data_IF_817065202219
#
_entry.id   IF_817065202219
#
_cell.length_a   1.000
_cell.length_b   1.000
_cell.length_c   1.000
_cell.angle_alpha   90.00
_cell.angle_beta   90.00
_cell.angle_gamma   90.00
#
_symmetry.space_group_name_H-M   'P 1'
#
loop_
_entity.id
_entity.type
_entity.pdbx_description
1 polymer ?
#
# COMPACT_ATOMS: atom_id res chain seq x y z
N UNK A 1 -43.37 -36.56 -28.04
CA UNK A 1 -41.66 -36.76 -27.39
C UNK A 1 -40.20 -36.18 -27.70
N UNK A 2 -40.52 -35.49 -29.02
CA UNK A 2 -39.50 -35.23 -30.09
C UNK A 2 -38.85 -33.96 -29.47
N UNK A 3 -40.35 -33.04 -29.48
CA UNK A 3 -40.27 -31.81 -28.81
C UNK A 3 -39.83 -30.99 -27.40
N UNK A 4 -40.24 -32.03 -26.86
CA UNK A 4 -39.75 -32.34 -24.75
C UNK A 4 -38.09 -31.93 -24.67
N UNK A 5 -37.44 -33.15 -25.75
CA UNK A 5 -35.79 -32.95 -25.37
C UNK A 5 -35.00 -31.66 -26.03
N UNK A 6 -35.53 -31.31 -27.01
CA UNK A 6 -34.91 -29.99 -27.88
C UNK A 6 -34.98 -28.84 -26.90
N UNK A 7 -36.10 -28.24 -25.77
CA UNK A 7 -36.70 -27.46 -25.09
C UNK A 7 -35.78 -27.79 -24.07
N UNK A 8 -35.16 -28.96 -23.40
CA UNK A 8 -34.63 -29.45 -21.93
C UNK A 8 -33.27 -28.56 -22.35
N UNK A 9 -32.61 -28.97 -24.04
CA UNK A 9 -31.38 -28.97 -24.12
C UNK A 9 -30.94 -27.37 -24.57
N UNK A 10 -31.83 -26.41 -25.21
CA UNK A 10 -32.36 -24.70 -25.22
C UNK A 10 -31.70 -24.40 -23.92
N UNK A 11 -32.54 -24.65 -22.61
CA UNK A 11 -32.83 -24.16 -21.76
C UNK A 11 -31.61 -25.00 -20.78
N UNK A 12 -30.45 -25.47 -21.41
CA UNK A 12 -29.28 -25.78 -20.46
C UNK A 12 -28.45 -25.07 -20.77
N UNK A 13 -28.08 -24.85 -22.19
CA UNK A 13 -27.23 -23.91 -23.24
C UNK A 13 -27.85 -22.58 -22.80
N UNK A 14 -28.83 -22.04 -21.93
CA UNK A 14 -29.04 -20.63 -22.10
C UNK A 14 -28.48 -20.07 -20.45
N UNK A 15 -28.01 -21.21 -19.41
CA UNK A 15 -27.80 -21.37 -18.65
C UNK A 15 -26.38 -21.33 -18.12
N UNK A 16 -25.35 -21.92 -18.98
CA UNK A 16 -24.25 -21.87 -19.54
C UNK A 16 -23.59 -20.72 -19.43
N UNK A 17 -24.29 -19.41 -20.22
CA UNK A 17 -23.99 -18.48 -20.99
C UNK A 17 -24.11 -16.89 -20.19
N UNK A 18 -24.94 -17.76 -18.78
CA UNK A 18 -24.60 -16.78 -17.63
C UNK A 18 -23.56 -16.36 -16.70
N UNK A 19 -22.83 -17.26 -17.00
CA UNK A 19 -21.80 -17.17 -16.11
C UNK A 19 -20.06 -16.74 -16.34
N UNK A 20 -20.34 -15.62 -17.85
CA UNK A 20 -19.17 -15.23 -17.77
C UNK A 20 -19.14 -13.81 -16.69
N UNK A 21 -19.20 -14.01 -15.38
CA UNK A 21 -19.17 -13.02 -14.36
C UNK A 21 -17.76 -12.33 -14.86
N UNK A 22 -18.74 -10.94 -15.15
CA UNK A 22 -17.55 -10.22 -15.21
C UNK A 22 -16.87 -10.14 -14.13
N UNK A 23 -15.38 -10.14 -13.98
CA UNK A 23 -14.80 -10.06 -12.87
C UNK A 23 -14.74 -8.61 -13.15
N UNK A 24 -15.40 -7.96 -11.86
CA UNK A 24 -15.63 -6.41 -12.02
C UNK A 24 -14.14 -6.23 -11.35
N UNK A 25 -12.88 -5.44 -12.04
CA UNK A 25 -12.04 -5.46 -11.29
C UNK A 25 -12.24 -4.41 -9.60
N UNK A 26 -11.70 -5.02 -8.48
CA UNK A 26 -11.70 -4.52 -7.41
C UNK A 26 -11.56 -2.82 -7.42
N UNK A 27 -12.41 -2.26 -7.12
CA UNK A 27 -11.69 -0.42 -6.93
C UNK A 27 -10.92 -0.53 -5.63
N UNK A 28 -10.45 -1.84 -4.97
CA UNK A 28 -9.83 -2.18 -3.84
C UNK A 28 -8.61 -2.90 -4.08
N UNK A 29 -7.22 -2.60 -3.67
CA UNK A 29 -6.33 -3.37 -3.44
C UNK A 29 -5.90 -3.95 -1.62
N UNK A 30 -6.62 -5.05 -1.39
CA UNK A 30 -5.67 -5.05 0.53
C UNK A 30 -4.23 -4.99 0.55
N UNK A 31 -3.71 -4.91 1.37
CA UNK A 31 -2.13 -4.95 1.42
C UNK A 31 -2.33 -5.01 3.48
N UNK A 32 -1.30 -6.18 3.75
CA UNK A 32 -1.33 -6.85 4.80
C UNK A 32 0.16 -5.62 5.51
N UNK A 33 0.66 -4.74 6.60
CA UNK A 33 1.40 -4.42 6.92
C UNK A 33 2.14 -4.52 8.19
N UNK A 34 3.59 -4.88 8.01
CA UNK A 34 4.22 -5.44 9.64
C UNK A 34 5.24 -4.08 9.75
N UNK A 35 4.91 -3.48 10.93
CA UNK A 35 5.22 -2.26 11.28
C UNK A 35 6.48 -2.41 12.51
N UNK A 36 7.88 -1.96 12.10
CA UNK A 36 9.16 -2.17 13.36
C UNK A 36 9.24 -0.17 13.92
N UNK A 37 8.88 -0.29 14.93
CA UNK A 37 9.44 1.16 15.48
C UNK A 37 10.84 1.00 15.95
N UNK A 38 11.77 1.18 14.93
CA UNK A 38 13.20 0.90 15.34
C UNK A 38 13.71 1.94 16.23
N UNK A 39 14.62 1.53 17.20
CA UNK A 39 15.38 2.24 18.43
C UNK A 39 16.36 3.27 17.17
N UNK A 40 16.57 4.76 16.96
CA UNK A 40 17.59 5.33 16.65
C UNK A 40 18.57 4.42 16.93
N UNK A 41 19.64 4.15 18.40
CA UNK A 41 20.85 3.81 18.22
C UNK A 41 20.83 2.35 17.95
N UNK A 42 19.53 1.51 16.94
CA UNK A 42 19.53 0.24 16.48
C UNK A 42 19.81 0.03 14.94
N UNK A 43 19.16 1.31 14.33
CA UNK A 43 18.67 1.47 13.08
C UNK A 43 19.59 0.79 12.01
N UNK A 44 21.14 0.54 12.19
CA UNK A 44 22.32 0.16 11.51
C UNK A 44 22.09 -1.03 11.26
N UNK A 45 22.08 -1.53 12.33
CA UNK A 45 21.89 -3.04 13.08
C UNK A 45 20.88 -4.03 12.42
N UNK A 46 19.88 -2.98 12.46
CA UNK A 46 18.50 -3.50 11.97
C UNK A 46 17.81 -3.51 10.37
N UNK A 47 18.88 -2.35 9.81
CA UNK A 47 18.90 -2.46 8.02
C UNK A 47 19.82 -3.36 7.93
N UNK A 48 21.07 -3.92 8.87
CA UNK A 48 22.03 -5.26 8.02
C UNK A 48 21.16 -6.30 8.29
N UNK A 49 20.58 -6.37 9.27
CA UNK A 49 19.95 -8.05 9.31
C UNK A 49 18.66 -8.16 8.44
N UNK A 50 18.05 -6.80 7.95
CA UNK A 50 17.01 -6.66 7.33
C UNK A 50 17.56 -7.38 5.67
N UNK A 51 18.82 -7.08 5.69
CA UNK A 51 19.61 -7.08 4.35
C UNK A 51 19.70 -8.37 3.98
N UNK A 52 20.27 -9.10 5.35
CA UNK A 52 20.68 -10.48 5.85
C UNK A 52 19.55 -11.25 5.59
N UNK A 53 18.09 -10.72 5.65
CA UNK A 53 16.86 -11.53 5.43
C UNK A 53 16.84 -11.84 4.16
N UNK A 54 16.51 -10.79 3.13
CA UNK A 54 16.80 -10.18 1.71
C UNK A 54 17.12 -10.96 1.48
N UNK A 55 18.69 -11.28 1.32
CA UNK A 55 19.39 -12.09 0.74
C UNK A 55 19.11 -14.10 0.91
N UNK A 56 18.95 -13.60 2.38
CA UNK A 56 18.43 -15.64 2.39
C UNK A 56 17.16 -15.89 1.20
N UNK A 57 15.97 -14.54 1.27
CA UNK A 57 14.72 -14.99 0.67
C UNK A 57 14.98 -15.18 -0.48
N UNK A 58 16.09 -14.36 -1.29
CA UNK A 58 16.56 -14.62 -2.95
C UNK A 58 17.03 -15.38 -3.22
N UNK A 59 18.29 -15.89 -2.14
CA UNK A 59 18.65 -17.18 -2.27
C UNK A 59 18.38 -18.42 -2.14
N UNK A 60 17.13 -18.21 -1.83
CA UNK A 60 16.31 -19.67 -1.51
C UNK A 60 14.84 -19.56 -2.28
N UNK A 61 15.03 -18.52 -3.33
CA UNK A 61 13.56 -18.22 -3.57
C UNK A 61 12.25 -18.51 -3.01
N UNK A 62 12.39 -17.74 -1.86
CA UNK A 62 10.58 -18.23 -1.31
C UNK A 62 9.57 -17.86 -2.09
N UNK A 63 8.40 -18.52 -2.17
CA UNK A 63 7.71 -18.45 -2.79
C UNK A 63 6.57 -18.00 -2.07
N UNK A 64 6.55 -18.04 -0.70
CA UNK A 64 5.56 -17.94 0.67
C UNK A 64 5.37 -16.48 0.63
N UNK A 65 6.58 -15.72 0.59
CA UNK A 65 6.39 -14.13 0.78
C UNK A 65 6.59 -13.11 -0.57
N UNK A 66 6.11 -11.78 -0.59
CA UNK A 66 6.47 -10.83 -1.40
C UNK A 66 5.83 -9.51 -0.43
N UNK A 67 7.24 -8.51 -0.63
CA UNK A 67 7.03 -7.40 0.06
C UNK A 67 7.67 -6.03 -0.54
N UNK A 68 7.26 -5.47 -0.33
CA UNK A 68 8.40 -3.91 -0.50
C UNK A 68 7.94 -3.15 0.50
N UNK A 69 9.00 -2.29 0.23
CA UNK A 69 9.77 -2.23 1.85
C UNK A 69 9.90 -0.24 1.47
N UNK A 70 8.97 0.46 3.05
CA UNK A 70 9.70 2.02 3.26
C UNK A 70 10.00 2.18 4.39
N UNK A 71 10.76 3.08 4.70
CA UNK A 71 10.76 3.82 6.04
C UNK A 71 10.56 5.05 6.22
N UNK A 72 10.13 5.76 7.29
CA UNK A 72 9.52 7.04 7.66
C UNK A 72 11.35 7.11 8.18
N UNK A 73 10.98 9.17 8.80
CA UNK A 73 11.94 9.69 9.16
C UNK A 73 11.96 9.57 11.05
N UNK A 74 10.93 9.12 11.44
CA UNK A 74 10.74 8.41 12.71
C UNK A 74 11.04 6.92 13.23
N UNK A 75 11.73 7.16 11.67
CA UNK A 75 12.68 5.30 12.42
C UNK A 75 11.36 3.95 12.40
N UNK A 76 10.13 4.54 11.54
CA UNK A 76 9.17 3.12 11.10
C UNK A 76 9.71 2.41 10.26
N UNK A 77 9.60 1.59 10.16
CA UNK A 77 10.05 0.57 8.99
C UNK A 77 8.34 -0.36 8.38
N UNK A 78 8.34 -0.36 7.40
CA UNK A 78 6.62 -0.89 7.04
C UNK A 78 7.40 -1.90 5.98
N UNK A 79 7.10 -3.33 5.98
CA UNK A 79 6.62 -4.13 4.88
C UNK A 79 5.31 -4.56 5.18
N UNK A 80 5.16 -3.92 3.50
CA UNK A 80 3.83 -4.37 2.71
C UNK A 80 3.76 -5.23 1.68
N UNK A 81 2.73 -6.02 2.11
CA UNK A 81 2.57 -7.30 1.53
C UNK A 81 1.38 -7.41 0.49
N UNK A 82 0.75 -7.24 -0.69
CA UNK A 82 -0.46 -7.82 -1.35
C UNK A 82 -1.16 -9.06 -0.73
N UNK A 83 -2.52 -9.17 -0.09
CA UNK A 83 -3.10 -9.90 -0.11
C UNK A 83 -4.57 -9.67 -0.88
N UNK A 84 -4.67 -11.65 -0.84
CA UNK A 84 -6.13 -11.30 -1.56
C UNK A 84 -7.28 -11.12 -0.65
N UNK A 85 -7.57 -11.89 0.53
CA UNK A 85 -8.25 -11.81 1.23
C UNK A 85 -7.41 -11.89 2.77
N UNK A 86 -8.50 -11.93 4.13
CA UNK A 86 -8.04 -12.08 5.60
C UNK A 86 -7.03 -13.70 5.40
N UNK A 87 -7.60 -14.22 5.04
CA UNK A 87 -6.98 -15.87 5.19
C UNK A 87 -5.25 -16.29 4.72
N UNK A 88 -5.05 -15.12 3.91
CA UNK A 88 -3.86 -14.75 3.45
C UNK A 88 -2.70 -15.18 4.49
N UNK A 89 -3.21 -14.07 5.67
CA UNK A 89 -2.78 -13.96 7.09
C UNK A 89 -2.51 -14.99 7.82
N UNK A 90 -3.22 -15.48 7.97
CA UNK A 90 -3.12 -16.98 8.73
C UNK A 90 -1.85 -17.85 7.99
N UNK A 91 -1.43 -17.53 6.84
CA UNK A 91 -0.71 -18.65 6.41
C UNK A 91 0.73 -18.87 6.74
N UNK A 92 1.42 -19.62 6.91
CA UNK A 92 2.97 -19.59 7.46
C UNK A 92 3.73 -19.17 6.55
N UNK A 93 4.23 -17.53 6.81
CA UNK A 93 4.95 -17.26 5.43
C UNK A 93 6.59 -17.61 5.56
N UNK A 94 7.21 -18.44 6.63
CA UNK A 94 8.58 -18.29 7.36
C UNK A 94 9.04 -20.00 6.76
N UNK A 95 8.15 -20.88 6.74
CA UNK A 95 7.90 -22.28 7.19
C UNK A 95 9.66 -22.74 5.84
N UNK A 96 9.29 -22.77 4.56
CA UNK A 96 10.43 -22.89 3.82
C UNK A 96 11.90 -21.85 4.27
N UNK A 97 11.74 -20.87 3.88
CA UNK A 97 13.09 -20.12 4.74
C UNK A 97 13.72 -20.57 5.98
N UNK A 98 12.68 -21.05 7.23
CA UNK A 98 13.36 -21.73 8.33
C UNK A 98 13.66 -23.14 7.86
N UNK A 99 13.41 -23.88 7.04
CA UNK A 99 14.00 -25.44 6.94
C UNK A 99 15.07 -25.00 5.73
N UNK A 100 15.26 -24.21 5.12
CA UNK A 100 16.39 -23.73 4.37
C UNK A 100 17.55 -23.01 4.57
N UNK A 101 17.50 -22.63 5.91
CA UNK A 101 18.22 -21.85 6.49
C UNK A 101 18.58 -22.87 7.81
N UNK A 102 17.60 -23.80 8.40
CA UNK A 102 18.16 -24.44 9.71
C UNK A 102 17.12 -23.85 11.13
N UNK A 103 16.88 -23.98 11.89
CA UNK A 103 16.42 -23.94 13.07
C UNK A 103 17.11 -22.87 13.77
N UNK A 104 18.30 -23.01 13.94
CA UNK A 104 19.29 -21.91 14.65
C UNK A 104 19.34 -20.82 14.23
N UNK A 105 19.92 -21.20 12.93
CA UNK A 105 20.62 -19.58 12.42
C UNK A 105 19.67 -18.61 11.71
N UNK A 106 17.89 -19.40 11.20
CA UNK A 106 16.71 -18.46 11.06
C UNK A 106 16.22 -17.81 12.62
N UNK A 107 16.24 -18.51 14.02
CA UNK A 107 15.83 -18.12 15.31
C UNK A 107 17.26 -16.86 15.76
N UNK A 108 18.35 -17.22 15.39
CA UNK A 108 19.14 -16.58 15.96
C UNK A 108 19.15 -15.29 14.99
N UNK A 109 18.82 -15.00 13.82
CA UNK A 109 18.51 -13.99 13.10
C UNK A 109 17.33 -13.02 13.25
N UNK A 110 15.98 -13.92 13.75
CA UNK A 110 15.10 -12.96 13.92
C UNK A 110 15.26 -12.78 15.63
N UNK A 111 16.37 -12.94 16.47
CA UNK A 111 16.43 -12.40 17.89
C UNK A 111 17.09 -11.49 17.53
N UNK A 112 17.79 -11.14 17.02
CA UNK A 112 19.09 -10.31 16.57
C UNK A 112 18.33 -8.67 16.22
N UNK A 113 17.09 -9.16 15.26
CA UNK A 113 15.97 -8.23 14.60
C UNK A 113 15.46 -7.55 16.06
N UNK A 114 14.95 -8.50 16.68
CA UNK A 114 13.94 -8.56 18.34
C UNK A 114 14.53 -7.64 19.07
N UNK A 115 15.50 -7.53 19.47
CA UNK A 115 16.85 -6.65 19.86
C UNK A 115 16.60 -4.67 19.14
N UNK A 116 16.27 -4.85 18.11
CA UNK A 116 16.35 -3.68 17.42
C UNK A 116 15.00 -2.67 17.84
N UNK A 117 14.15 -3.09 17.76
CA UNK A 117 12.63 -2.37 18.09
C UNK A 117 11.99 -2.83 19.59
N UNK A 118 11.51 -2.12 20.18
CA UNK A 118 10.20 -2.40 21.23
C UNK A 118 9.11 -2.65 21.03
N UNK A 119 8.16 -2.19 19.83
CA UNK A 119 7.58 -1.96 19.56
C UNK A 119 6.87 -2.26 18.00
N UNK A 120 6.03 -3.50 17.77
CA UNK A 120 5.84 -3.55 16.50
C UNK A 120 4.29 -3.78 16.25
N UNK A 121 3.66 -3.59 14.88
CA UNK A 121 2.19 -3.40 14.89
C UNK A 121 1.55 -4.49 13.59
N UNK A 122 1.00 -4.96 13.18
CA UNK A 122 -0.03 -5.45 11.87
C UNK A 122 -1.42 -4.60 11.86
N UNK A 123 -1.69 -4.63 10.48
CA UNK A 123 -2.50 -3.83 10.47
C UNK A 123 -2.85 -4.02 8.30
N UNK A 124 -3.98 -3.60 8.61
CA UNK A 124 -4.55 -3.57 7.16
C UNK A 124 -4.61 -2.36 6.57
N UNK A 125 -4.40 -2.46 5.30
CA UNK A 125 -4.95 -1.02 4.48
C UNK A 125 -5.19 -1.18 2.83
N UNK A 126 -6.39 -0.41 2.43
CA UNK A 126 -6.87 -1.33 1.09
C UNK A 126 -6.44 0.33 0.17
N UNK A 127 -5.68 0.12 -1.01
CA UNK A 127 -5.38 1.01 -1.55
C UNK A 127 -6.82 1.29 -2.52
N UNK A 128 -7.13 2.54 -2.35
CA UNK A 128 -8.46 3.06 -2.98
C UNK A 128 -8.11 3.71 -4.25
N UNK A 129 -8.58 2.54 -5.42
CA UNK A 129 -7.82 3.29 -6.72
C UNK A 129 -8.83 4.21 -7.07
N UNK A 130 -9.74 4.73 -6.92
CA UNK A 130 -10.69 5.81 -7.65
C UNK A 130 -10.59 7.25 -6.85
N UNK A 131 -9.78 6.86 -5.58
CA UNK A 131 -9.43 8.54 -4.76
C UNK A 131 -7.77 8.59 -5.09
N UNK A 132 -7.17 7.57 -5.98
CA UNK A 132 -5.99 7.97 -6.10
C UNK A 132 -5.72 8.58 -7.57
N UNK A 133 -4.46 9.24 -7.97
CA UNK A 133 -4.35 9.44 -9.25
C UNK A 133 -3.21 9.81 -9.58
N UNK A 134 -3.38 8.66 -10.59
CA UNK A 134 -1.84 7.91 -11.50
C UNK A 134 -2.87 7.48 -12.84
N UNK A 135 -2.79 8.70 -14.01
CA UNK A 135 -3.60 8.30 -15.52
C UNK A 135 -2.93 7.24 -15.84
N UNK A 136 -1.83 7.25 -15.80
CA UNK A 136 -0.99 6.25 -16.41
C UNK A 136 -0.97 4.59 -16.49
N UNK A 137 -1.69 4.34 -14.97
CA UNK A 137 -1.10 3.20 -14.60
C UNK A 137 -0.85 3.51 -12.73
N UNK A 138 -1.34 2.55 -11.70
CA UNK A 138 -1.10 2.26 -10.45
C UNK A 138 0.31 1.79 -10.49
N UNK A 139 1.13 2.23 -9.80
CA UNK A 139 2.32 1.27 -9.36
C UNK A 139 2.42 2.01 -7.97
N UNK A 140 3.31 1.78 -6.94
CA UNK A 140 3.90 1.70 -5.68
C UNK A 140 5.51 2.25 -5.89
N UNK A 141 5.98 1.48 -7.01
CA UNK A 141 7.11 1.84 -6.90
C UNK A 141 7.96 2.20 -8.03
N UNK A 142 7.36 3.68 -8.42
CA UNK A 142 7.89 4.46 -9.73
C UNK A 142 9.50 4.73 -9.80
N UNK A 143 9.77 4.31 -11.12
CA UNK A 143 11.31 3.77 -11.53
C UNK A 143 12.17 5.20 -11.01
N UNK A 144 13.61 5.16 -9.89
CA UNK A 144 14.33 6.12 -9.46
C UNK A 144 13.56 7.08 -8.72
N UNK A 145 12.01 7.04 -8.34
CA UNK A 145 11.41 7.83 -7.48
C UNK A 145 11.50 6.67 -5.63
N UNK A 146 12.09 6.83 -5.13
CA UNK A 146 12.52 6.07 -3.78
C UNK A 146 12.16 7.55 -2.40
N UNK A 147 11.80 8.64 -2.74
CA UNK A 147 11.42 9.53 -1.83
C UNK A 147 10.10 9.68 -1.45
N UNK A 148 9.66 9.77 -0.39
CA UNK A 148 7.88 9.53 -0.19
C UNK A 148 7.32 10.42 0.62
N UNK A 149 6.50 10.90 0.62
CA UNK A 149 5.30 11.91 1.13
C UNK A 149 4.55 11.39 1.58
N UNK A 150 4.06 11.03 2.90
CA UNK A 150 2.47 10.32 3.49
C UNK A 150 1.87 11.46 3.97
N UNK A 151 0.94 11.75 4.04
CA UNK A 151 -0.27 12.57 4.41
C UNK A 151 -1.09 11.52 5.29
N UNK A 152 -1.57 11.57 6.52
CA UNK A 152 -2.43 11.05 7.01
C UNK A 152 -3.53 12.18 7.40
N UNK A 153 -5.12 11.57 6.78
CA UNK A 153 -5.84 12.24 7.06
C UNK A 153 -6.88 11.30 8.02
N UNK A 154 -6.91 11.57 9.14
CA UNK A 154 -7.35 10.96 10.36
C UNK A 154 -8.90 11.60 10.49
N UNK A 155 -9.78 10.69 10.36
CA UNK A 155 -11.59 10.94 10.20
C UNK A 155 -12.33 10.07 11.32
N UNK A 156 -13.48 10.35 11.35
CA UNK A 156 -14.41 9.89 12.52
C UNK A 156 -15.28 9.25 11.72
N UNK A 157 -16.25 8.16 12.13
CA UNK A 157 -17.26 8.05 11.69
C UNK A 157 -18.36 9.25 10.75
N UNK A 158 -18.76 10.00 11.37
CA UNK A 158 -19.44 11.13 11.55
C UNK A 158 -18.79 12.05 10.07
N UNK A 159 -18.10 12.36 10.33
CA UNK A 159 -17.03 12.87 8.96
C UNK A 159 -16.78 12.23 7.92
N UNK A 160 -16.53 11.13 8.15
CA UNK A 160 -16.29 9.89 6.77
C UNK A 160 -16.58 10.38 4.93
N UNK A 161 -18.21 10.74 5.26
CA UNK A 161 -18.38 10.82 3.67
C UNK A 161 -18.20 12.15 3.37
N UNK A 162 -18.09 13.02 4.32
CA UNK A 162 -17.41 14.47 4.06
C UNK A 162 -15.73 14.82 3.24
N UNK A 163 -15.29 13.51 4.38
CA UNK A 163 -14.06 14.07 3.55
C UNK A 163 -13.73 13.14 2.44
N UNK A 164 -14.65 12.18 2.37
CA UNK A 164 -14.37 11.74 0.92
C UNK A 164 -14.89 11.88 -0.41
N UNK A 165 -16.06 13.26 -0.20
CA UNK A 165 -16.69 13.96 -1.06
C UNK A 165 -15.04 14.67 -1.14
N UNK A 166 -14.70 15.38 -0.56
CA UNK A 166 -13.65 16.68 -0.93
C UNK A 166 -12.00 15.36 -1.35
N UNK A 167 -11.69 14.61 -0.92
CA UNK A 167 -10.90 13.95 -1.55
C UNK A 167 -11.43 13.53 -2.95
N UNK A 168 -12.67 13.28 -3.30
CA UNK A 168 -12.97 12.89 -4.79
C UNK A 168 -13.11 14.23 -5.53
N UNK A 169 -13.49 15.52 -4.87
CA UNK A 169 -13.36 16.87 -5.83
C UNK A 169 -12.02 16.88 -6.09
N UNK A 170 -10.79 16.89 -5.10
CA UNK A 170 -9.61 17.38 -5.54
C UNK A 170 -8.85 16.73 -6.44
N UNK A 171 -9.42 15.12 -6.65
CA UNK A 171 -8.65 13.92 -7.61
C UNK A 171 -9.41 14.07 -8.91
N UNK A 172 -10.97 14.98 -8.90
CA UNK A 172 -11.25 15.49 -10.18
C UNK A 172 -10.46 16.95 -10.93
N UNK A 173 -10.55 17.51 -9.78
CA UNK A 173 -9.46 18.71 -10.23
C UNK A 173 -8.18 18.46 -10.64
N UNK A 174 -7.19 17.53 -10.22
CA UNK A 174 -6.07 17.33 -10.93
C UNK A 174 -6.03 16.71 -12.16
N UNK A 175 -7.51 15.45 -12.42
CA UNK A 175 -7.43 15.04 -13.74
C UNK A 175 -8.07 16.22 -14.64
N UNK A 176 -8.67 17.07 -13.87
CA UNK A 176 -9.29 17.91 -15.53
C UNK A 176 -8.23 18.95 -15.80
N UNK A 177 -7.30 19.13 -14.88
CA UNK A 177 -6.01 20.39 -15.22
C UNK A 177 -5.07 18.96 -15.67
N UNK A 178 -4.85 18.39 -15.81
CA UNK A 178 -3.89 17.11 -16.47
C UNK A 178 -2.89 16.91 -15.62
N UNK A 179 -2.75 17.62 -13.95
CA UNK A 179 -1.58 17.58 -13.20
C UNK A 179 -1.01 16.09 -13.91
N UNK A 180 0.76 16.35 -13.37
CA UNK A 180 1.69 15.36 -13.23
C UNK A 180 2.39 14.94 -12.17
N UNK A 181 1.67 15.62 -10.94
CA UNK A 181 1.57 15.07 -9.91
C UNK A 181 0.56 13.86 -9.18
N UNK A 182 1.17 12.67 -9.31
CA UNK A 182 0.52 11.40 -9.32
C UNK A 182 0.85 11.75 -7.32
N UNK A 183 -0.30 10.56 -7.17
CA UNK A 183 -0.40 10.35 -5.97
C UNK A 183 -1.78 8.96 -5.85
N UNK A 184 -0.81 8.11 -4.31
CA UNK A 184 -1.93 6.98 -4.44
C UNK A 184 -2.82 7.19 -2.77
N UNK A 185 -3.61 6.54 -2.80
CA UNK A 185 -4.49 6.76 -1.49
C UNK A 185 -5.08 5.53 -1.01
N UNK A 186 -4.68 5.04 0.54
CA UNK A 186 -4.86 4.00 1.21
C UNK A 186 -6.08 4.26 2.33
N UNK A 187 -6.76 3.37 2.37
CA UNK A 187 -7.86 3.64 3.46
C UNK A 187 -7.13 2.58 4.60
N UNK A 188 -7.46 3.28 6.34
CA UNK A 188 -7.53 1.99 7.21
C UNK A 188 -8.37 1.00 6.74
N UNK A 189 -7.57 -0.07 7.64
CA UNK A 189 -8.52 -1.30 7.70
C UNK A 189 -8.61 -1.71 8.90
N UNK A 190 -8.47 -3.28 9.03
CA UNK A 190 -8.24 -3.70 10.26
C UNK A 190 -7.18 -4.09 10.82
N UNK A 191 -7.17 -3.66 12.59
CA UNK A 191 -5.64 -3.54 12.69
C UNK A 191 -4.85 -1.97 13.47
N UNK A 192 -5.54 -1.25 12.31
CA UNK A 192 -4.85 0.19 12.55
C UNK A 192 -5.38 1.30 13.84
N UNK A 193 -5.21 1.83 14.67
CA UNK A 193 -5.06 2.39 15.34
C UNK A 193 -6.07 4.13 14.73
N UNK A 194 -7.24 3.84 15.11
CA UNK A 194 -8.15 4.77 13.89
C UNK A 194 -8.27 4.90 12.84
N UNK A 195 -9.32 5.70 12.35
CA UNK A 195 -9.36 5.64 10.99
C UNK A 195 -8.96 6.88 10.07
N UNK A 196 -8.33 6.41 9.07
CA UNK A 196 -7.66 7.18 8.07
C UNK A 196 -7.74 6.89 6.89
N UNK A 197 -7.55 8.56 6.06
CA UNK A 197 -6.84 8.02 4.50
C UNK A 197 -5.34 8.20 4.67
N UNK A 198 -4.82 7.68 3.97
CA UNK A 198 -2.96 8.27 3.69
C UNK A 198 -3.24 8.31 2.48
N UNK A 199 -2.29 9.85 1.84
CA UNK A 199 -1.63 9.66 0.39
C UNK A 199 -0.33 9.24 0.55
N UNK A 200 -0.24 8.61 -0.53
CA UNK A 200 1.23 8.42 -0.64
C UNK A 200 2.04 9.58 -1.89
N UNK A 201 2.86 10.06 -2.03
CA UNK A 201 3.44 10.90 -3.06
C UNK A 201 4.70 10.44 -3.41
N UNK A 202 5.24 10.06 -4.86
CA UNK A 202 6.42 10.22 -4.76
C UNK A 202 7.43 10.98 -5.26
N UNK A 203 8.68 10.94 -5.56
CA UNK A 203 9.31 11.80 -6.25
C UNK A 203 11.02 11.24 -5.65
N UNK A 204 12.18 11.98 -6.41
CA UNK A 204 13.41 11.71 -6.67
C UNK A 204 14.17 11.79 -5.79
N UNK A 205 14.10 13.05 -4.81
CA UNK A 205 14.47 13.59 -3.79
C UNK A 205 13.48 14.66 -3.01
N UNK A 206 13.71 15.74 -2.03
CA UNK A 206 13.15 16.46 -1.80
C UNK A 206 12.96 17.51 -2.77
N UNK A 207 14.04 17.91 -2.92
CA UNK A 207 14.31 19.22 -4.09
C UNK A 207 13.20 18.40 -5.05
N UNK A 208 12.83 17.41 -6.09
CA UNK A 208 12.12 17.32 -6.82
C UNK A 208 10.55 17.19 -6.54
N UNK A 209 10.50 16.84 -5.47
CA UNK A 209 9.53 16.96 -4.36
C UNK A 209 8.78 18.26 -4.51
N UNK A 210 9.56 19.30 -4.01
CA UNK A 210 9.24 20.95 -4.19
C UNK A 210 8.94 21.41 -5.45
N UNK A 211 9.78 21.12 -6.35
CA UNK A 211 9.23 21.35 -7.70
C UNK A 211 8.17 21.29 -7.99
N UNK A 212 7.93 19.79 -8.14
CA UNK A 212 6.84 19.21 -8.23
C UNK A 212 5.52 19.62 -7.84
N UNK A 213 5.37 19.63 -6.54
CA UNK A 213 4.22 20.44 -5.68
C UNK A 213 4.38 22.26 -6.08
N UNK A 214 5.33 23.08 -6.58
CA UNK A 214 5.62 24.25 -7.18
C UNK A 214 4.82 24.24 -8.28
N UNK A 215 5.03 23.47 -9.27
CA UNK A 215 4.16 23.31 -10.38
C UNK A 215 2.75 22.73 -10.08
N UNK A 216 2.52 22.28 -9.96
CA UNK A 216 1.42 21.19 -9.82
C UNK A 216 0.47 22.52 -8.93
N UNK A 217 0.38 23.21 -8.10
CA UNK A 217 -0.42 24.35 -7.18
C UNK A 217 0.05 25.45 -8.41
N UNK A 218 0.66 26.05 -9.06
CA UNK A 218 0.38 26.85 -10.35
C UNK A 218 -0.92 26.08 -11.21
N UNK A 219 -0.49 25.38 -11.69
CA UNK A 219 -1.44 24.36 -12.83
C UNK A 219 -2.38 24.43 -12.36
N UNK A 220 -2.98 24.00 -10.48
CA UNK A 220 -4.09 23.95 -9.98
C UNK A 220 -5.11 25.54 -10.39
N UNK A 221 -4.27 25.94 -9.64
CA UNK A 221 -4.64 27.79 -9.59
C UNK A 221 -5.27 27.69 -8.24
N UNK A 222 -6.41 28.99 -7.96
CA UNK A 222 -7.09 29.21 -7.08
C UNK A 222 -8.00 28.18 -6.53
N UNK A 223 -8.16 27.15 -7.16
CA UNK A 223 -9.78 25.98 -7.00
C UNK A 223 -8.83 25.22 -5.74
N UNK A 224 -7.23 25.21 -5.80
CA UNK A 224 -6.57 24.26 -5.27
C UNK A 224 -6.61 24.66 -3.64
N UNK A 225 -6.38 25.32 -3.30
CA UNK A 225 -5.88 26.61 -2.05
C UNK A 225 -7.66 25.85 -1.06
N UNK A 226 -8.51 25.92 -1.71
CA UNK A 226 -10.15 26.38 -1.76
C UNK A 226 -10.01 25.03 -1.28
N UNK A 227 -10.12 23.52 -2.04
CA UNK A 227 -10.68 22.63 -1.57
C UNK A 227 -9.90 21.72 -0.47
N UNK A 228 -8.66 22.36 -0.73
CA UNK A 228 -7.47 21.65 0.57
C UNK A 228 -7.82 21.91 1.83
N UNK A 229 -8.11 23.40 1.87
CA UNK A 229 -8.97 23.80 3.03
C UNK A 229 -9.80 23.36 4.07
N UNK A 230 -10.61 23.23 2.42
CA UNK A 230 -12.51 22.27 3.11
C UNK A 230 -12.04 21.10 3.36
N UNK A 231 -10.93 20.20 2.73
CA UNK A 231 -11.08 19.16 3.06
C UNK A 231 -10.15 18.81 4.48
N UNK A 232 -9.25 19.66 4.86
CA UNK A 232 -8.56 19.98 5.92
C UNK A 232 -9.07 20.78 7.24
N UNK A 233 -10.12 21.08 7.12
CA UNK A 233 -11.31 21.87 8.20
C UNK A 233 -12.20 20.77 8.82
N UNK A 234 -12.36 19.17 7.84
CA UNK A 234 -13.17 18.64 7.69
C UNK A 234 -12.41 17.12 8.51
N UNK A 235 -11.15 17.50 9.14
CA UNK A 235 -10.21 16.28 9.60
C UNK A 235 -10.26 16.33 10.69
N UNK A 236 -10.41 15.07 11.59
CA UNK A 236 -9.78 14.86 13.25
C UNK A 236 -8.30 15.37 13.19
N UNK A 237 -7.46 14.87 12.62
CA UNK A 237 -5.94 15.14 12.67
C UNK A 237 -5.22 14.60 11.30
N UNK A 238 -4.21 15.98 11.23
CA UNK A 238 -3.52 15.60 9.95
C UNK A 238 -1.75 15.12 10.73
N UNK A 239 -1.38 14.82 9.85
CA UNK A 239 -0.08 14.22 10.10
C UNK A 239 0.99 14.04 8.80
N UNK A 240 1.80 14.40 8.74
CA UNK A 240 2.86 14.40 7.45
C UNK A 240 4.04 13.57 8.10
N UNK A 241 4.36 12.70 7.07
CA UNK A 241 5.68 11.67 7.04
C UNK A 241 6.63 12.20 5.94
N UNK A 242 8.10 11.87 6.15
CA UNK A 242 9.09 11.49 5.04
C UNK A 242 9.55 10.22 5.25
N UNK A 243 9.73 9.82 4.05
CA UNK A 243 10.40 8.74 4.35
C UNK A 243 10.61 8.26 2.37
N UNK A 244 11.03 7.23 2.89
CA UNK A 244 11.98 6.25 1.30
C UNK A 244 11.15 5.06 1.17
N UNK A 245 11.49 4.97 0.07
CA UNK A 245 12.23 3.05 -0.39
C UNK A 245 12.88 2.35 -0.06
N UNK A 246 12.48 1.29 0.10
CA UNK A 246 14.07 0.40 0.33
C UNK A 246 14.36 -0.84 -0.28
N UNK A 247 14.25 -0.27 -1.75
CA UNK A 247 14.43 -1.93 -2.29
C UNK A 247 15.85 -2.99 -2.11
N UNK A 248 16.30 -2.64 -1.80
CA UNK A 248 17.61 -3.71 -1.23
C UNK A 248 17.29 -4.40 -0.04
N UNK A 249 15.81 -4.41 0.59
CA UNK A 249 15.14 -4.63 1.32
C UNK A 249 13.85 -5.39 0.59
N UNK A 250 13.32 -4.82 -0.16
CA UNK A 250 12.07 -5.52 -1.08
C UNK A 250 12.89 -6.73 -1.38
N UNK A 251 11.44 -7.47 -1.52
CA UNK A 251 11.88 -8.94 -1.95
C UNK A 251 10.26 -9.22 -3.06
N UNK A 252 10.29 -10.08 -4.23
CA UNK A 252 9.54 -10.72 -5.02
C UNK A 252 10.55 -12.27 -5.31
N UNK A 253 9.01 -13.20 -5.38
CA UNK A 253 9.95 -14.54 -5.61
C UNK A 253 10.02 -14.04 -7.26
N UNK A 254 11.50 -14.76 -7.96
CA UNK A 254 11.17 -15.31 -9.63
C UNK A 254 10.28 -16.46 -9.81
N UNK A 255 9.92 -16.40 -11.15
CA UNK A 255 9.16 -17.07 -11.02
C UNK A 255 10.15 -18.00 -12.19
#
# INVERSE_FOLDING_TARGET
MRNLKTRLTSLFLLLLTGAIGLAQESNTQAYWVHEDVVKPSKVADYESICKEFTENLKKHNIQEISSIVTNTQDDRYLWVAPIANMADIDKPIFTTLREKMGKEAFSNMFNRMDECYDVEQDYIIHLDKALSYMPEGLTQTPEGENYRKFFYFYITPSNRAMVKKNMEAITNLFASKGSKFYYRVYKSGFGTRGEFYMVAAAAKNAVDYSAKVTANNELLGDEWPKLYNELRSNLLKFEVFTGRMRPEMAYSPSK
#
